data_IF_286217083344
#
_entry.id   IF_286217083344
#
_cell.length_a   1.000
_cell.length_b   1.000
_cell.length_c   1.000
_cell.angle_alpha   90.00
_cell.angle_beta   90.00
_cell.angle_gamma   90.00
#
_symmetry.space_group_name_H-M   'P 1'
#
loop_
_entity.id
_entity.type
_entity.pdbx_description
1 polymer ?
#
# COMPACT_ATOMS: atom_id res chain seq x y z
N UNK A 1 -11.24 7.69 27.51
CA UNK A 1 -11.31 6.70 27.13
C UNK A 1 -12.89 6.60 26.25
N UNK A 2 -14.07 7.19 26.33
CA UNK A 2 -14.85 6.98 25.60
C UNK A 2 -15.05 6.96 24.20
N UNK A 3 -14.14 7.46 23.41
CA UNK A 3 -13.86 7.67 21.75
C UNK A 3 -13.37 6.00 21.24
N UNK A 4 -12.87 5.03 21.94
CA UNK A 4 -12.34 3.61 21.49
C UNK A 4 -13.42 3.07 22.05
N UNK A 5 -14.16 2.98 22.78
CA UNK A 5 -15.74 2.41 23.24
C UNK A 5 -16.55 2.36 22.45
N UNK A 6 -16.71 3.66 21.80
CA UNK A 6 -18.03 3.97 20.31
C UNK A 6 -17.49 3.18 19.32
N UNK A 7 -16.24 3.22 18.79
CA UNK A 7 -15.82 2.28 17.74
C UNK A 7 -15.65 1.14 17.97
N UNK A 8 -15.38 0.61 18.78
CA UNK A 8 -15.65 -0.98 19.06
C UNK A 8 -17.29 -1.31 19.34
N UNK A 9 -18.25 -0.72 19.57
CA UNK A 9 -19.44 -0.83 19.53
C UNK A 9 -20.19 -0.93 18.12
N UNK A 10 -19.91 0.20 17.16
CA UNK A 10 -19.96 0.34 15.50
C UNK A 10 -19.30 -1.08 15.06
N UNK A 11 -18.25 -1.66 15.31
CA UNK A 11 -17.76 -2.62 15.07
C UNK A 11 -18.63 -3.73 14.93
N UNK A 12 -18.74 -4.25 15.89
CA UNK A 12 -19.89 -5.32 16.44
C UNK A 12 -21.10 -5.38 15.92
N UNK A 13 -21.38 -4.05 15.76
CA UNK A 13 -22.91 -3.84 14.90
C UNK A 13 -22.54 -4.52 13.33
N UNK A 14 -21.48 -3.88 12.77
CA UNK A 14 -21.17 -4.61 11.26
C UNK A 14 -21.17 -6.33 11.18
N UNK A 15 -20.74 -6.53 12.29
CA UNK A 15 -20.30 -8.24 12.25
C UNK A 15 -21.15 -8.76 12.20
N UNK A 16 -22.49 -8.36 13.10
CA UNK A 16 -23.93 -8.91 13.49
C UNK A 16 -24.76 -9.04 11.56
N UNK A 17 -24.45 -7.57 11.30
CA UNK A 17 -25.31 -7.72 10.16
C UNK A 17 -24.52 -8.85 8.92
N UNK A 18 -23.21 -9.41 8.89
CA UNK A 18 -22.79 -10.15 7.87
C UNK A 18 -23.67 -11.73 8.18
N UNK A 19 -23.69 -11.86 10.00
CA UNK A 19 -24.05 -13.57 9.95
C UNK A 19 -25.82 -13.91 9.91
N UNK A 20 -26.59 -12.44 9.32
CA UNK A 20 -27.66 -12.64 9.32
C UNK A 20 -27.75 -12.76 7.88
N UNK A 21 -27.26 -12.21 6.73
CA UNK A 21 -27.39 -12.31 5.34
C UNK A 21 -27.32 -13.62 5.01
N UNK A 22 -26.13 -14.61 5.65
CA UNK A 22 -25.83 -15.84 5.52
C UNK A 22 -27.10 -17.10 5.08
N UNK A 23 -27.85 -16.60 6.18
CA UNK A 23 -29.37 -17.45 5.68
C UNK A 23 -30.61 -17.63 5.10
N UNK A 24 -30.45 -16.08 4.71
CA UNK A 24 -31.79 -16.16 3.22
C UNK A 24 -30.76 -16.57 1.99
N UNK A 25 -29.60 -16.97 1.52
CA UNK A 25 -29.27 -17.30 0.55
C UNK A 25 -29.71 -18.54 -0.57
N UNK A 26 -31.01 -19.41 0.96
CA UNK A 26 -31.04 -20.95 0.28
C UNK A 26 -32.04 -20.48 -0.69
N UNK A 27 -32.72 -19.58 -0.67
CA UNK A 27 -34.55 -20.01 -1.95
C UNK A 27 -34.75 -19.26 -3.15
N UNK A 28 -33.78 -18.26 -3.53
CA UNK A 28 -34.42 -17.58 -5.18
C UNK A 28 -33.33 -17.09 -5.74
N UNK A 29 -32.67 -17.67 -6.68
CA UNK A 29 -31.43 -17.64 -7.11
C UNK A 29 -30.87 -17.00 -8.34
N UNK A 30 -32.56 -16.57 -8.61
CA UNK A 30 -32.57 -15.17 -10.25
C UNK A 30 -32.61 -13.45 -9.67
N UNK A 31 -33.42 -13.29 -8.35
CA UNK A 31 -33.52 -11.98 -8.01
C UNK A 31 -32.68 -11.91 -6.72
N UNK A 32 -31.95 -12.86 -6.20
CA UNK A 32 -31.30 -13.09 -5.40
C UNK A 32 -30.00 -12.78 -5.70
N UNK A 33 -29.77 -13.33 -7.04
CA UNK A 33 -28.02 -12.94 -7.89
C UNK A 33 -28.24 -11.61 -8.37
N UNK A 34 -29.52 -10.88 -8.90
CA UNK A 34 -29.54 -9.71 -8.93
C UNK A 34 -29.04 -8.68 -7.92
N UNK A 35 -29.80 -9.23 -6.57
CA UNK A 35 -29.53 -8.11 -5.66
C UNK A 35 -28.03 -8.14 -4.84
N UNK A 36 -27.44 -9.77 -5.33
CA UNK A 36 -26.33 -9.93 -4.79
C UNK A 36 -25.09 -8.60 -5.50
N UNK A 37 -25.56 -8.92 -7.03
CA UNK A 37 -24.44 -8.92 -8.04
C UNK A 37 -24.58 -6.34 -7.50
N UNK A 38 -25.75 -6.46 -7.44
CA UNK A 38 -26.50 -4.70 -7.09
C UNK A 38 -25.52 -4.26 -5.76
N UNK A 39 -25.62 -5.20 -4.41
CA UNK A 39 -25.17 -5.05 -3.26
C UNK A 39 -23.87 -5.32 -3.18
N UNK A 40 -22.88 -5.79 -4.12
CA UNK A 40 -21.65 -5.86 -4.58
C UNK A 40 -20.91 -4.41 -5.05
N UNK A 41 -22.20 -4.39 -6.63
CA UNK A 41 -21.62 -2.81 -6.90
C UNK A 41 -21.33 -1.07 -5.81
N UNK A 42 -22.80 -1.58 -4.55
CA UNK A 42 -23.21 -0.69 -3.76
C UNK A 42 -21.90 -0.50 -2.89
N UNK A 43 -21.46 -1.48 -2.47
CA UNK A 43 -20.44 -2.33 -1.44
C UNK A 43 -18.74 -1.42 -2.01
N UNK A 44 -18.84 -2.01 -3.37
CA UNK A 44 -17.40 -1.16 -4.47
C UNK A 44 -17.27 0.25 -4.34
N UNK A 45 -19.01 0.79 -4.40
CA UNK A 45 -18.58 2.54 -4.17
C UNK A 45 -18.30 2.73 -3.05
N UNK A 46 -18.78 2.06 -1.82
CA UNK A 46 -18.69 2.24 -0.52
C UNK A 46 -17.43 2.12 -0.17
N UNK A 47 -16.31 0.95 -0.47
CA UNK A 47 -15.35 0.87 -0.40
C UNK A 47 -14.13 1.91 -0.95
N UNK A 48 -14.95 2.46 -1.98
CA UNK A 48 -13.99 3.64 -2.62
C UNK A 48 -14.22 5.00 -2.35
N UNK A 49 -15.65 5.24 -1.41
CA UNK A 49 -15.25 5.90 -0.88
C UNK A 49 -15.00 6.45 0.67
N UNK A 50 -15.07 4.99 1.07
CA UNK A 50 -14.15 4.94 2.46
C UNK A 50 -12.52 5.12 1.80
N UNK A 51 -12.12 4.91 0.92
CA UNK A 51 -10.64 5.37 0.51
C UNK A 51 -10.06 6.61 0.68
N UNK A 52 -11.40 7.27 -0.13
CA UNK A 52 -10.94 8.52 -0.71
C UNK A 52 -11.42 9.11 1.04
N UNK A 53 -12.20 9.17 1.54
CA UNK A 53 -12.62 9.72 3.40
C UNK A 53 -11.25 9.95 3.83
N UNK A 54 -10.66 8.29 3.94
CA UNK A 54 -9.44 8.27 5.01
C UNK A 54 -8.31 8.89 4.14
N UNK A 55 -8.00 9.00 2.77
CA UNK A 55 -7.23 10.00 2.11
C UNK A 55 -6.88 11.56 2.64
N UNK A 56 -8.54 11.85 2.70
CA UNK A 56 -9.19 13.18 2.91
C UNK A 56 -8.84 13.53 4.33
N UNK A 57 -8.83 12.77 5.41
CA UNK A 57 -8.41 13.27 6.26
C UNK A 57 -6.78 12.88 6.71
N UNK A 58 -6.49 11.48 6.29
CA UNK A 58 -5.02 12.16 6.07
C UNK A 58 -4.01 13.54 5.76
N UNK A 59 -4.75 13.65 4.65
CA UNK A 59 -4.20 15.32 4.00
C UNK A 59 -4.66 16.62 4.77
N UNK A 60 -5.51 16.06 5.56
CA UNK A 60 -5.99 17.19 6.71
C UNK A 60 -5.40 17.24 8.00
N UNK A 61 -4.54 15.68 8.31
CA UNK A 61 -3.83 15.58 9.71
C UNK A 61 -2.36 15.69 9.10
N UNK A 62 -2.10 15.70 7.94
CA UNK A 62 -0.81 16.25 7.58
C UNK A 62 -0.48 17.74 7.79
N UNK A 63 -1.30 18.38 7.37
CA UNK A 63 -1.40 19.76 7.21
C UNK A 63 -1.84 20.42 8.34
N UNK A 64 -2.15 20.01 9.31
CA UNK A 64 -2.24 19.92 10.42
C UNK A 64 -1.50 20.14 11.50
N UNK A 65 -0.79 18.95 11.21
CA UNK A 65 0.52 18.92 11.91
C UNK A 65 1.87 19.51 11.42
N UNK A 66 1.62 19.92 9.92
CA UNK A 66 2.82 21.06 9.78
C UNK A 66 2.49 22.48 9.60
N UNK A 67 1.49 22.94 9.73
CA UNK A 67 0.91 23.98 10.33
C UNK A 67 0.95 24.60 11.40
N UNK A 68 0.77 23.67 12.67
CA UNK A 68 0.31 23.78 13.97
C UNK A 68 1.32 22.99 15.03
N UNK A 69 2.11 22.74 14.27
CA UNK A 69 3.68 22.05 15.12
C UNK A 69 3.89 22.95 16.61
N UNK A 70 3.70 23.57 16.57
CA UNK A 70 4.32 24.59 17.93
C UNK A 70 2.43 24.65 18.72
N UNK A 71 1.70 24.80 18.36
CA UNK A 71 0.45 25.53 18.64
C UNK A 71 -0.63 24.56 18.87
N UNK A 72 -0.42 23.10 19.40
CA UNK A 72 -0.97 21.42 19.18
C UNK A 72 -2.26 22.27 20.91
N UNK A 73 -3.52 22.04 20.36
CA UNK A 73 -4.68 21.90 21.20
C UNK A 73 -4.51 20.55 21.93
N UNK A 74 -4.42 20.82 23.79
CA UNK A 74 -4.27 19.51 24.37
C UNK A 74 -5.08 17.83 24.30
N UNK A 75 -6.44 18.33 23.00
CA UNK A 75 -7.06 17.13 22.62
C UNK A 75 -6.78 16.68 21.75
N UNK A 76 -5.37 17.21 21.20
CA UNK A 76 -4.67 15.65 19.95
C UNK A 76 -3.68 16.15 20.01
N UNK A 77 -2.89 16.54 20.81
CA UNK A 77 -1.45 16.47 21.79
C UNK A 77 -0.85 14.95 21.49
N UNK A 78 -1.63 13.67 22.03
CA UNK A 78 -1.18 12.79 22.19
C UNK A 78 -0.85 11.98 21.07
N UNK A 79 -2.25 12.49 19.76
CA UNK A 79 -2.13 12.15 18.65
C UNK A 79 -1.33 12.20 17.86
N UNK A 80 -0.88 13.67 17.84
CA UNK A 80 0.03 14.38 17.26
C UNK A 80 1.74 13.87 17.85
N UNK A 81 1.98 13.64 19.20
CA UNK A 81 3.25 13.28 19.25
C UNK A 81 2.97 11.33 18.77
N UNK A 82 2.33 10.84 19.40
CA UNK A 82 2.51 9.39 18.33
C UNK A 82 2.78 9.30 17.02
N UNK A 83 2.27 10.22 16.07
CA UNK A 83 2.33 10.64 14.34
C UNK A 83 3.85 11.05 14.41
N UNK A 84 4.50 11.69 15.73
CA UNK A 84 6.08 12.28 15.39
C UNK A 84 6.60 11.24 15.31
N UNK A 85 6.40 10.54 16.51
CA UNK A 85 7.08 9.18 16.78
C UNK A 85 7.04 8.01 15.63
N UNK A 86 6.18 7.99 15.21
CA UNK A 86 5.55 7.07 13.88
C UNK A 86 6.59 7.54 12.78
N UNK A 87 6.80 8.57 12.65
CA UNK A 87 7.46 9.46 11.41
C UNK A 87 9.00 9.47 11.59
N UNK A 88 9.52 9.68 12.66
CA UNK A 88 10.46 9.51 13.31
C UNK A 88 11.30 7.81 13.10
N UNK A 89 10.58 7.09 13.77
CA UNK A 89 10.66 5.59 13.16
C UNK A 89 11.19 4.69 12.33
N UNK A 90 9.82 5.27 10.74
CA UNK A 90 9.78 5.36 9.94
C UNK A 90 11.31 5.64 9.00
N UNK A 91 11.86 7.19 9.40
CA UNK A 91 12.90 7.78 8.84
C UNK A 91 14.04 6.62 9.40
N UNK A 92 14.35 6.03 10.56
CA UNK A 92 14.85 5.11 11.61
C UNK A 92 14.91 3.86 10.33
N UNK A 93 13.56 3.31 10.28
CA UNK A 93 13.88 1.77 9.12
C UNK A 93 14.08 2.16 7.98
N UNK A 94 13.88 3.59 7.61
CA UNK A 94 14.37 3.76 6.35
C UNK A 94 15.74 3.52 5.94
N UNK A 95 16.31 4.44 7.00
CA UNK A 95 17.89 4.68 7.26
C UNK A 95 18.81 3.13 7.09
N UNK A 96 18.09 2.37 8.00
CA UNK A 96 18.51 0.65 8.09
C UNK A 96 18.23 -0.29 6.96
N UNK A 97 17.46 0.25 5.69
CA UNK A 97 17.19 -0.46 4.85
C UNK A 97 18.38 -0.31 3.95
N UNK A 98 18.67 -1.64 3.61
CA UNK A 98 20.56 -1.30 3.15
C UNK A 98 19.95 -0.97 1.60
N UNK A 99 21.11 0.47 1.52
CA UNK A 99 20.66 0.97 -0.24
C UNK A 99 21.30 0.02 -0.89
N UNK A 100 20.34 -0.71 -1.41
CA UNK A 100 20.75 -0.76 -2.96
C UNK A 100 21.11 -0.23 -3.98
N UNK A 101 21.91 0.40 -3.55
CA UNK A 101 22.92 1.14 -4.84
C UNK A 101 22.13 0.69 -6.20
N UNK A 102 21.13 1.73 -6.47
CA UNK A 102 20.85 1.65 -7.74
C UNK A 102 21.64 2.45 -8.35
N UNK A 103 22.74 2.20 -8.56
CA UNK A 103 23.93 2.59 -8.80
C UNK A 103 24.51 1.24 -9.54
N UNK A 104 24.14 0.62 -10.16
CA UNK A 104 24.50 -0.02 -11.09
C UNK A 104 24.00 0.90 -12.56
N UNK A 105 25.21 2.00 -12.73
CA UNK A 105 25.16 2.10 -14.23
C UNK A 105 25.04 0.74 -14.89
N UNK A 106 24.35 0.84 -15.98
CA UNK A 106 24.52 -0.72 -17.23
C UNK A 106 25.72 -0.31 -18.00
N UNK A 107 26.55 -0.86 -17.72
CA UNK A 107 27.85 -1.15 -18.20
C UNK A 107 27.36 -1.63 -19.18
N UNK A 108 27.32 -0.65 -20.21
CA UNK A 108 27.02 -1.46 -22.08
C UNK A 108 27.96 -1.70 -22.21
N UNK A 109 27.45 -3.29 -22.70
CA UNK A 109 28.89 -4.24 -22.92
C UNK A 109 28.61 -4.43 -24.59
N UNK A 110 29.97 -4.42 -25.24
CA UNK A 110 29.57 -4.37 -26.42
C UNK A 110 29.72 -5.89 -27.07
N UNK A 111 29.19 -6.77 -27.91
CA UNK A 111 28.71 -7.90 -27.90
C UNK A 111 30.15 -8.55 -28.95
N UNK A 112 30.97 -9.21 -28.74
CA UNK A 112 32.13 -10.08 -29.23
C UNK A 112 31.60 -10.33 -30.79
N UNK A 113 30.68 -10.69 -31.22
CA UNK A 113 30.18 -11.41 -32.10
C UNK A 113 29.90 -10.41 -33.46
N UNK A 114 28.92 -9.15 -32.88
CA UNK A 114 28.22 -8.24 -33.80
C UNK A 114 28.57 -6.94 -33.96
N UNK A 115 28.99 -6.66 -32.73
CA UNK A 115 29.56 -5.14 -32.39
C UNK A 115 28.61 -4.57 -31.27
N UNK A 116 27.17 -4.95 -31.92
CA UNK A 116 26.36 -4.25 -30.81
C UNK A 116 26.49 -3.67 -29.52
N UNK A 117 25.92 -2.66 -28.97
CA UNK A 117 26.56 -2.57 -27.01
C UNK A 117 25.07 -3.03 -26.76
N UNK A 118 24.68 -3.45 -25.97
CA UNK A 118 23.55 -3.95 -25.14
C UNK A 118 23.46 -4.08 -23.21
N UNK A 119 22.90 -3.58 -22.77
CA UNK A 119 23.13 -3.78 -20.71
C UNK A 119 22.56 -5.12 -21.15
N UNK A 120 21.95 -6.43 -21.89
CA UNK A 120 21.53 -7.63 -21.51
C UNK A 120 22.25 -9.04 -22.11
N UNK A 121 22.08 -9.72 -20.74
CA UNK A 121 22.49 -10.97 -20.66
C UNK A 121 23.13 -11.90 -22.17
N UNK A 122 21.83 -11.60 -22.65
CA UNK A 122 22.56 -11.65 -24.38
C UNK A 122 22.19 -10.67 -25.66
N UNK A 123 22.90 -10.75 -27.16
CA UNK A 123 22.79 -9.70 -27.76
C UNK A 123 21.58 -9.87 -28.04
N UNK A 124 20.87 -9.06 -28.61
CA UNK A 124 19.58 -8.56 -29.13
C UNK A 124 19.93 -8.93 -30.63
N UNK A 125 20.54 -8.68 -30.98
CA UNK A 125 20.94 -8.63 -32.47
C UNK A 125 21.11 -10.05 -32.80
N UNK A 126 22.36 -10.46 -32.56
CA UNK A 126 22.56 -11.97 -32.82
C UNK A 126 22.33 -13.09 -31.84
N UNK A 127 21.86 -12.98 -30.85
CA UNK A 127 21.74 -13.72 -29.01
C UNK A 127 23.12 -14.35 -28.98
N UNK A 128 24.18 -13.97 -29.43
CA UNK A 128 25.29 -14.11 -28.36
C UNK A 128 25.48 -13.84 -26.43
N UNK A 129 26.00 -15.01 -25.74
CA UNK A 129 25.90 -14.66 -24.72
C UNK A 129 27.10 -13.39 -24.37
N UNK A 130 26.38 -12.58 -23.67
CA UNK A 130 27.12 -11.13 -23.53
C UNK A 130 28.02 -11.87 -21.93
N UNK A 131 29.59 -12.71 -22.50
CA UNK A 131 29.80 -13.01 -21.47
C UNK A 131 29.54 -13.09 -19.90
N UNK A 132 29.39 -13.92 -18.65
CA UNK A 132 28.78 -13.97 -17.49
C UNK A 132 30.53 -13.77 -16.77
N UNK A 133 30.51 -12.82 -15.69
CA UNK A 133 31.82 -12.62 -14.51
C UNK A 133 31.39 -13.89 -14.30
N UNK A 134 32.60 -14.99 -13.70
CA UNK A 134 32.77 -15.93 -13.13
C UNK A 134 31.83 -16.26 -12.05
N UNK A 135 31.25 -16.88 -11.76
CA UNK A 135 31.07 -17.43 -10.09
C UNK A 135 31.73 -18.10 -9.78
N UNK A 136 33.23 -18.24 -9.52
CA UNK A 136 33.99 -18.86 -8.12
C UNK A 136 33.23 -18.73 -6.83
N UNK A 137 32.54 -19.32 -6.41
CA UNK A 137 32.22 -19.39 -5.35
C UNK A 137 33.40 -20.50 -4.39
N UNK A 138 34.49 -20.35 -3.89
CA UNK A 138 35.12 -21.62 -3.20
C UNK A 138 34.68 -21.86 -1.96
#
# INVERSE_FOLDING_TARGET
MAFFDELTKKAQTYAGVAVDKAKDLAGAASEKAKEVADSAKINMAILSEQRELDKNYKAIGEWFVAEYGEDIPDAVKDVVEAVNASKAKIAELEASKPQKDEEEEPAERTCPVCGTTADSKFCPECGAPMGEAKDTQE
#
